data_IF_701278248799
#
_entry.id   IF_701278248799
#
_cell.length_a   1.000
_cell.length_b   1.000
_cell.length_c   1.000
_cell.angle_alpha   90.00
_cell.angle_beta   90.00
_cell.angle_gamma   90.00
#
_symmetry.space_group_name_H-M   'P 1'
#
loop_
_entity.id
_entity.type
_entity.pdbx_description
1 polymer ?
#
# COMPACT_ATOMS: atom_id res chain seq x y z
N UNK A 1 -23.23 5.92 3.05
CA UNK A 1 -22.87 7.24 2.89
C UNK A 1 -23.69 7.28 1.35
N UNK A 2 -24.89 6.23 0.64
CA UNK A 2 -25.47 6.54 0.08
C UNK A 2 -24.77 6.49 -1.28
N UNK A 3 -23.37 6.69 -1.65
CA UNK A 3 -22.72 6.50 -2.51
C UNK A 3 -22.93 5.48 -4.07
N UNK A 4 -23.26 5.72 -5.19
CA UNK A 4 -23.33 4.48 -6.27
C UNK A 4 -21.74 4.67 -7.23
N UNK A 5 -21.54 3.51 -6.73
CA UNK A 5 -20.41 2.77 -7.50
C UNK A 5 -20.48 2.21 -8.71
N UNK A 6 -19.57 3.06 -9.83
CA UNK A 6 -19.94 2.68 -10.82
C UNK A 6 -18.82 1.56 -12.03
N UNK A 7 -17.40 2.02 -11.29
CA UNK A 7 -16.74 1.02 -11.83
C UNK A 7 -16.79 -0.18 -12.66
N UNK A 8 -17.60 -1.34 -11.32
CA UNK A 8 -17.93 -2.46 -11.96
C UNK A 8 -19.31 -2.42 -11.87
N UNK A 9 -19.84 -1.57 -12.53
CA UNK A 9 -21.41 -2.16 -12.86
C UNK A 9 -21.67 -3.31 -13.48
N UNK A 10 -21.27 -3.57 -14.45
CA UNK A 10 -21.82 -4.96 -14.65
C UNK A 10 -21.58 -6.65 -13.88
N UNK A 11 -21.11 -6.10 -13.15
CA UNK A 11 -20.64 -6.95 -11.90
C UNK A 11 -21.52 -6.93 -11.05
N UNK A 12 -21.60 -5.42 -10.55
CA UNK A 12 -22.23 -5.34 -9.39
C UNK A 12 -21.27 -5.60 -8.15
N UNK A 13 -19.98 -5.48 -8.59
CA UNK A 13 -18.99 -5.84 -7.54
C UNK A 13 -18.62 -4.26 -7.12
N UNK A 14 -17.88 -3.93 -5.69
CA UNK A 14 -17.41 -2.95 -4.91
C UNK A 14 -16.27 -3.40 -5.40
N UNK A 15 -14.95 -2.76 -5.63
CA UNK A 15 -13.14 -3.07 -4.58
C UNK A 15 -13.41 -2.13 -3.43
N UNK A 16 -12.92 -2.87 -2.42
CA UNK A 16 -12.82 -2.47 -1.30
C UNK A 16 -11.93 -1.16 -0.80
N UNK A 17 -11.01 -0.69 -1.68
CA UNK A 17 -10.26 0.42 -1.99
C UNK A 17 -11.52 2.17 -2.20
N UNK A 18 -12.48 1.72 -2.85
CA UNK A 18 -13.27 2.64 -3.65
C UNK A 18 -14.37 2.78 -2.32
N UNK A 19 -14.60 1.44 -1.60
CA UNK A 19 -15.79 1.70 -0.63
C UNK A 19 -14.68 2.20 0.70
N UNK A 20 -13.40 2.04 0.43
CA UNK A 20 -12.89 2.47 1.83
C UNK A 20 -12.55 4.19 1.27
N UNK A 21 -11.94 4.61 0.48
CA UNK A 21 -12.06 6.03 0.04
C UNK A 21 -13.16 6.57 0.36
N UNK A 22 -14.67 6.25 -0.06
CA UNK A 22 -15.67 6.49 -0.03
C UNK A 22 -16.40 7.01 1.43
N UNK A 23 -15.93 6.38 2.55
CA UNK A 23 -15.83 6.11 3.82
C UNK A 23 -15.15 7.46 4.71
N UNK A 24 -13.95 7.54 3.64
CA UNK A 24 -13.14 8.88 4.22
C UNK A 24 -13.55 9.94 4.00
N UNK A 25 -13.83 9.68 2.67
CA UNK A 25 -14.79 11.08 1.98
C UNK A 25 -16.21 11.47 3.04
N UNK A 26 -16.43 10.46 3.28
CA UNK A 26 -17.95 10.97 4.34
C UNK A 26 -17.52 11.19 5.56
N UNK A 27 -16.18 11.39 6.35
CA UNK A 27 -15.83 11.12 7.23
C UNK A 27 -16.79 10.06 8.65
N UNK A 28 -16.88 9.24 8.14
CA UNK A 28 -17.17 7.61 8.61
C UNK A 28 -16.09 7.14 9.12
N UNK A 29 -14.89 7.60 9.30
CA UNK A 29 -13.54 6.89 9.80
C UNK A 29 -12.87 7.77 10.46
N UNK A 30 -12.49 7.77 11.36
CA UNK A 30 -11.31 7.99 12.48
C UNK A 30 -10.45 7.92 12.16
N UNK A 31 -9.62 8.54 12.00
CA UNK A 31 -7.74 8.59 11.22
C UNK A 31 -7.12 8.99 12.01
N UNK A 32 -5.81 8.60 12.12
CA UNK A 32 -4.67 8.88 12.66
C UNK A 32 -3.41 8.74 12.19
N UNK A 33 -3.13 9.55 11.43
CA UNK A 33 -2.35 9.48 10.09
C UNK A 33 -1.07 9.41 11.05
N UNK A 34 -0.40 9.34 12.45
CA UNK A 34 0.84 9.38 12.99
C UNK A 34 1.20 8.44 12.77
N UNK A 35 0.38 7.82 13.39
CA UNK A 35 0.52 6.27 13.31
C UNK A 35 1.29 5.51 12.26
N UNK A 36 1.61 6.09 11.26
CA UNK A 36 2.26 5.32 10.07
C UNK A 36 3.68 6.47 10.30
N UNK A 37 3.76 7.25 10.82
CA UNK A 37 5.09 8.46 11.02
C UNK A 37 7.04 7.43 10.79
N UNK A 38 6.62 6.66 11.15
CA UNK A 38 7.79 5.62 10.87
C UNK A 38 8.00 4.86 9.19
N UNK A 39 6.83 5.55 9.00
CA UNK A 39 6.50 4.37 7.69
C UNK A 39 7.12 5.98 6.18
N UNK A 40 7.73 5.91 5.53
CA UNK A 40 7.93 6.58 4.21
C UNK A 40 7.39 5.81 3.07
N UNK A 41 6.38 6.32 2.61
CA UNK A 41 5.21 5.18 1.48
C UNK A 41 5.54 5.79 0.48
N UNK A 42 5.43 4.39 -0.69
CA UNK A 42 5.38 4.66 -2.32
C UNK A 42 4.35 3.64 -2.21
N UNK A 43 3.91 3.60 -3.91
CA UNK A 43 2.50 2.63 -4.11
C UNK A 43 3.01 1.70 -5.12
N UNK A 44 2.42 0.70 -5.23
CA UNK A 44 2.44 -0.13 -6.50
C UNK A 44 1.10 -0.03 -6.90
N UNK A 45 0.53 0.45 -8.23
CA UNK A 45 -0.10 0.30 -9.08
C UNK A 45 -0.24 -1.43 -9.45
N UNK A 46 -1.25 -1.51 -8.74
CA UNK A 46 -1.56 -3.42 -8.93
C UNK A 46 -2.00 -3.89 -10.58
N UNK A 47 -1.74 -4.22 -11.23
CA UNK A 47 -2.39 -4.66 -12.70
C UNK A 47 -3.34 -4.52 -13.31
N UNK A 48 -4.91 -4.64 -12.69
CA UNK A 48 -6.01 -5.86 -12.80
C UNK A 48 -6.76 -4.09 -12.43
N UNK A 49 -6.32 -3.78 -11.14
CA UNK A 49 -7.10 -2.60 -10.58
C UNK A 49 -6.92 -1.00 -11.23
N UNK A 50 -4.90 -1.01 -11.79
CA UNK A 50 -4.98 0.18 -12.33
C UNK A 50 -5.45 -0.02 -13.96
N UNK A 51 -5.24 -0.93 -14.72
CA UNK A 51 -5.65 -1.04 -15.93
C UNK A 51 -6.49 -1.83 -16.55
N UNK A 52 -7.81 -2.79 -15.78
CA UNK A 52 -8.57 -2.96 -16.28
C UNK A 52 -10.00 -2.01 -15.38
N UNK A 53 -9.62 -1.80 -14.46
CA UNK A 53 -10.81 -0.99 -13.09
C UNK A 53 -10.77 0.62 -13.60
N UNK A 54 -9.57 1.60 -13.52
CA UNK A 54 -9.11 2.44 -13.57
C UNK A 54 -8.91 2.83 -12.21
N UNK A 55 -8.94 2.52 -11.07
CA UNK A 55 -8.45 1.88 -9.91
C UNK A 55 -7.15 3.13 -9.57
N UNK A 56 -6.76 4.47 -9.80
CA UNK A 56 -5.71 5.25 -9.73
C UNK A 56 -5.87 5.80 -8.39
N UNK A 57 -6.70 6.76 -8.36
CA UNK A 57 -6.56 7.70 -7.82
C UNK A 57 -7.56 7.16 -5.65
N UNK A 58 -8.08 6.21 -5.85
CA UNK A 58 -8.94 5.87 -4.92
C UNK A 58 -7.83 5.11 -4.02
N UNK A 59 -6.82 4.62 -4.85
CA UNK A 59 -5.98 3.98 -3.67
C UNK A 59 -4.85 4.96 -2.70
N UNK A 60 -4.66 6.02 -3.80
CA UNK A 60 -3.68 7.18 -3.31
C UNK A 60 -4.45 8.44 -1.95
N UNK A 61 -5.47 7.97 -2.53
CA UNK A 61 -6.84 9.35 -1.89
C UNK A 61 -6.26 8.91 -0.18
N UNK A 62 -6.98 6.86 -0.26
CA UNK A 62 -6.60 6.62 1.39
C UNK A 62 -5.29 6.76 1.49
N UNK A 63 -4.12 6.42 0.94
CA UNK A 63 -2.73 6.74 1.38
C UNK A 63 -2.68 7.94 2.18
N UNK A 64 -3.00 9.14 1.63
CA UNK A 64 -2.54 10.76 1.90
C UNK A 64 -3.75 10.86 2.60
N UNK A 65 -4.48 10.07 3.49
CA UNK A 65 -5.68 10.35 4.81
C UNK A 65 -5.19 9.47 5.73
N UNK A 66 -4.26 8.58 5.38
CA UNK A 66 -3.45 7.26 6.43
C UNK A 66 -1.91 7.26 6.60
N UNK A 67 -1.99 8.21 5.84
CA UNK A 67 0.44 8.38 6.05
C UNK A 67 0.42 10.03 5.45
N UNK A 68 1.40 10.47 6.85
CA UNK A 68 1.60 11.78 6.45
C UNK A 68 3.11 11.45 5.59
N UNK A 69 3.31 10.76 5.48
CA UNK A 69 5.12 10.73 4.36
C UNK A 69 4.66 9.55 3.14
N UNK A 70 4.02 10.18 1.91
CA UNK A 70 3.77 9.35 1.09
C UNK A 70 4.48 10.19 -0.27
N UNK A 71 5.21 9.57 -0.99
CA UNK A 71 6.04 9.85 -2.37
C UNK A 71 5.93 9.24 -3.40
N UNK A 72 5.74 9.71 -4.64
CA UNK A 72 4.96 8.85 -5.75
C UNK A 72 6.23 8.93 -6.81
N UNK A 73 5.89 7.40 -7.17
CA UNK A 73 7.04 6.93 -8.27
C UNK A 73 7.02 7.39 -9.59
N UNK A 74 8.21 7.86 -10.63
CA UNK A 74 8.16 8.27 -11.75
C UNK A 74 6.93 8.07 -12.86
N UNK A 75 6.55 9.33 -13.32
CA UNK A 75 4.86 9.39 -13.80
C UNK A 75 5.15 8.41 -14.90
N UNK A 76 6.33 7.87 -15.55
CA UNK A 76 6.14 6.95 -16.79
C UNK A 76 5.97 5.21 -16.11
N UNK A 77 5.80 5.29 -14.56
CA UNK A 77 5.96 3.71 -14.05
C UNK A 77 5.09 3.63 -13.09
N UNK A 78 3.50 4.21 -13.28
CA UNK A 78 2.95 4.40 -12.25
C UNK A 78 1.11 4.76 -13.08
N UNK A 79 0.29 4.44 -12.93
CA UNK A 79 -1.30 4.11 -13.05
C UNK A 79 -1.00 2.93 -14.77
N UNK A 80 -1.91 3.47 -15.50
CA UNK A 80 -1.82 2.94 -16.81
C UNK A 80 -0.24 2.36 -17.45
N UNK A 81 0.69 3.40 -17.11
CA UNK A 81 2.26 2.85 -16.85
C UNK A 81 2.95 2.49 -16.07
N UNK A 82 1.81 2.03 -14.95
CA UNK A 82 2.51 1.09 -13.94
C UNK A 82 3.27 -0.67 -14.98
N UNK A 83 4.48 -0.78 -14.44
CA UNK A 83 4.95 -2.04 -14.36
C UNK A 83 3.87 -3.38 -13.26
N UNK A 84 4.62 -5.07 -14.15
CA UNK A 84 3.72 -5.94 -13.23
C UNK A 84 4.66 -6.05 -11.92
N UNK A 85 4.26 -6.46 -11.29
CA UNK A 85 4.63 -7.47 -9.93
C UNK A 85 5.78 -8.72 -10.58
N UNK A 86 5.30 -9.24 -11.70
CA UNK A 86 6.36 -10.65 -12.00
C UNK A 86 5.77 -12.03 -11.37
N UNK A 87 4.16 -11.54 -10.73
CA UNK A 87 4.24 -13.23 -10.36
C UNK A 87 2.56 -13.36 -10.87
N UNK A 88 1.69 -12.63 -11.81
CA UNK A 88 0.49 -12.59 -11.68
C UNK A 88 0.23 -13.94 -13.00
N UNK A 89 -0.72 -14.42 -13.22
CA UNK A 89 -1.03 -15.40 -14.59
C UNK A 89 -0.54 -16.70 -13.92
N UNK A 90 0.03 -17.50 -12.69
CA UNK A 90 0.50 -18.37 -12.78
C UNK A 90 1.94 -18.34 -12.92
N UNK A 91 2.05 -17.64 -13.08
CA UNK A 91 3.94 -16.75 -12.50
C UNK A 91 4.67 -17.20 -11.25
N UNK A 92 3.63 -17.04 -9.72
CA UNK A 92 3.79 -16.93 -8.61
C UNK A 92 4.22 -19.03 -7.93
N UNK A 93 4.70 -19.53 -8.91
CA UNK A 93 5.30 -20.90 -8.45
C UNK A 93 6.54 -20.63 -7.87
N UNK A 94 7.32 -21.41 -7.28
CA UNK A 94 8.59 -21.26 -6.21
C UNK A 94 9.77 -21.48 -7.65
N UNK A 95 9.31 -22.63 -8.48
CA UNK A 95 10.27 -23.01 -9.56
C UNK A 95 10.05 -22.05 -10.43
N UNK A 96 9.60 -20.54 -10.77
CA UNK A 96 9.62 -19.71 -11.66
C UNK A 96 10.17 -18.58 -10.91
N UNK A 97 11.00 -18.50 -9.80
CA UNK A 97 11.78 -17.73 -9.21
C UNK A 97 12.77 -16.68 -9.97
N UNK A 98 13.72 -17.17 -10.78
CA UNK A 98 14.40 -16.66 -11.96
C UNK A 98 13.49 -15.61 -12.93
N UNK A 99 12.36 -16.02 -13.02
CA UNK A 99 11.38 -15.13 -13.93
C UNK A 99 11.03 -13.85 -13.15
N UNK A 100 10.39 -14.68 -11.92
CA UNK A 100 9.76 -13.74 -11.02
C UNK A 100 10.74 -12.57 -10.82
N UNK A 101 11.71 -12.64 -10.43
CA UNK A 101 12.98 -11.84 -10.08
C UNK A 101 13.06 -10.95 -11.45
N UNK A 102 13.28 -11.44 -12.08
CA UNK A 102 13.69 -10.51 -13.72
C UNK A 102 12.22 -9.65 -14.38
N UNK A 103 11.42 -10.62 -14.04
CA UNK A 103 10.27 -9.38 -14.37
C UNK A 103 9.51 -8.24 -13.70
N UNK A 104 10.08 -8.36 -12.27
CA UNK A 104 9.53 -7.69 -11.24
C UNK A 104 10.66 -6.58 -11.25
N UNK A 105 12.09 -6.31 -11.92
CA UNK A 105 12.97 -5.97 -12.24
C UNK A 105 12.45 -4.13 -12.37
N UNK A 106 11.77 -4.05 -13.76
CA UNK A 106 11.15 -2.77 -13.92
C UNK A 106 10.88 -2.21 -12.60
N UNK A 107 9.82 -2.94 -12.20
CA UNK A 107 9.01 -2.48 -10.55
C UNK A 107 9.83 -2.07 -9.43
N UNK A 108 10.83 -2.96 -9.04
CA UNK A 108 11.95 -3.01 -8.52
C UNK A 108 13.12 -1.55 -8.37
N UNK A 109 13.02 -0.97 -9.92
CA UNK A 109 13.92 -0.06 -10.63
C UNK A 109 13.38 1.54 -10.32
N UNK A 110 11.88 1.41 -10.01
CA UNK A 110 11.45 2.83 -9.86
C UNK A 110 11.01 2.53 -8.13
N UNK A 111 10.83 1.36 -7.26
CA UNK A 111 11.15 1.51 -6.20
C UNK A 111 12.48 2.10 -5.12
N UNK A 112 13.25 1.75 -5.77
CA UNK A 112 15.09 1.83 -5.77
C UNK A 112 15.11 3.40 -6.31
N UNK A 113 14.29 4.26 -7.03
CA UNK A 113 14.73 5.26 -7.45
C UNK A 113 13.73 6.21 -6.27
N UNK A 114 12.98 6.04 -5.92
CA UNK A 114 12.22 6.67 -4.96
C UNK A 114 12.84 6.83 -3.63
N UNK A 115 13.14 5.15 -3.28
CA UNK A 115 13.93 5.07 -2.16
C UNK A 115 15.31 5.95 -1.79
N UNK A 116 15.97 5.87 -3.34
CA UNK A 116 17.49 7.09 -3.29
C UNK A 116 17.45 8.61 -2.76
N UNK A 117 16.05 8.72 -3.03
CA UNK A 117 15.65 10.36 -3.74
C UNK A 117 14.80 10.87 -2.45
N UNK A 118 13.45 9.90 -1.74
CA UNK A 118 13.63 10.26 -0.54
C UNK A 118 12.89 9.34 0.72
N UNK A 119 13.96 8.02 0.83
CA UNK A 119 14.48 7.02 1.73
C UNK A 119 12.89 6.67 1.48
N UNK A 120 12.23 6.29 1.25
CA UNK A 120 11.09 5.34 1.01
C UNK A 120 11.65 3.85 1.18
N UNK A 121 10.96 3.48 2.36
CA UNK A 121 11.22 2.60 3.16
C UNK A 121 9.94 1.52 2.93
N UNK A 122 9.12 1.60 2.50
CA UNK A 122 7.15 1.08 2.32
C UNK A 122 6.49 1.18 1.28
N UNK A 123 6.73 -0.07 0.53
CA UNK A 123 5.67 -0.41 -0.42
C UNK A 123 4.38 -0.82 -0.39
N UNK A 124 3.39 0.11 -0.87
CA UNK A 124 1.88 -0.10 -0.84
C UNK A 124 1.50 -0.81 -1.62
N UNK A 125 0.54 -2.02 -1.41
CA UNK A 125 -0.38 -3.18 -2.36
C UNK A 125 -1.41 -2.61 -2.12
N UNK A 126 -2.50 -2.85 -3.20
CA UNK A 126 -3.98 -3.44 -2.67
C UNK A 126 -3.90 -4.95 -3.47
N UNK A 127 -3.34 -5.73 -4.36
CA UNK A 127 -3.23 -6.62 -4.15
C UNK A 127 -2.89 -7.91 -3.66
N UNK A 128 -3.83 -8.54 -3.03
CA UNK A 128 -2.95 -10.01 -2.63
C UNK A 128 -1.92 -10.40 -3.00
N UNK A 129 -1.59 -10.58 -4.08
CA UNK A 129 -0.82 -11.70 -4.84
C UNK A 129 0.50 -10.86 -4.70
N UNK A 130 0.37 -9.03 -5.09
CA UNK A 130 1.52 -7.99 -4.87
C UNK A 130 2.02 -8.03 -3.65
N UNK A 131 1.54 -7.94 -2.71
CA UNK A 131 1.55 -8.18 -1.31
C UNK A 131 1.98 -9.32 -0.93
N UNK A 132 2.25 -10.88 -1.12
CA UNK A 132 2.70 -12.13 -0.84
C UNK A 132 4.02 -12.09 -1.91
N UNK A 133 4.23 -11.63 -2.88
CA UNK A 133 5.35 -11.95 -3.99
C UNK A 133 6.75 -10.36 -3.70
N UNK A 134 6.05 -9.21 -3.48
CA UNK A 134 6.67 -8.29 -3.50
C UNK A 134 7.76 -8.45 -2.67
N UNK A 135 8.05 -8.83 -1.28
CA UNK A 135 8.49 -8.28 -0.05
C UNK A 135 10.34 -9.21 -0.56
N UNK A 136 9.92 -10.32 -1.50
CA UNK A 136 10.89 -11.19 -1.73
C UNK A 136 11.90 -10.49 -3.03
N UNK A 137 10.87 -9.63 -3.74
CA UNK A 137 11.55 -9.20 -4.88
C UNK A 137 12.57 -7.71 -3.89
N UNK A 138 11.98 -7.35 -3.27
CA UNK A 138 12.21 -5.84 -2.80
C UNK A 138 13.86 -6.53 -1.82
N UNK A 139 13.52 -7.98 -1.30
CA UNK A 139 14.78 -8.06 -0.15
C UNK A 139 16.02 -8.43 -1.44
N UNK A 140 15.41 -8.79 -2.30
CA UNK A 140 16.54 -9.06 -3.53
C UNK A 140 16.46 -7.80 -4.39
N UNK A 141 16.18 -6.80 -4.45
CA UNK A 141 16.56 -5.70 -5.59
C UNK A 141 17.00 -4.76 -5.00
N UNK A 142 16.02 -4.37 -3.69
CA UNK A 142 15.72 -2.98 -2.86
C UNK A 142 15.83 -3.22 -1.50
N UNK A 143 17.35 -3.85 -1.08
CA UNK A 143 16.90 -4.42 0.61
C UNK A 143 16.66 -2.94 1.33
N UNK A 144 15.41 -3.06 2.07
CA UNK A 144 15.29 -2.49 3.22
C UNK A 144 13.92 -1.69 3.09
N UNK A 145 13.44 -1.86 1.56
CA UNK A 145 11.85 -1.46 1.54
C UNK A 145 11.32 -2.43 1.71
N UNK A 146 10.19 -2.42 2.87
CA UNK A 146 9.08 -3.68 3.42
C UNK A 146 8.16 -3.14 2.30
N UNK A 147 7.22 -4.33 2.27
CA UNK A 147 5.65 -4.48 1.61
C UNK A 147 4.95 -4.64 2.51
N UNK A 148 3.48 -3.73 2.06
CA UNK A 148 2.21 -3.58 3.57
C UNK A 148 1.22 -3.36 2.47
N UNK A 149 0.17 -3.75 2.73
CA UNK A 149 -1.12 -3.40 1.91
C UNK A 149 -1.75 -1.91 2.50
N UNK A 150 -2.25 -1.37 1.48
CA UNK A 150 -2.98 -0.51 1.51
C UNK A 150 -3.76 -0.19 2.98
N UNK A 151 -4.74 -1.76 3.09
CA UNK A 151 -5.16 -1.30 4.63
C UNK A 151 -5.03 -2.10 5.18
N UNK A 152 -3.71 -2.72 5.71
CA UNK A 152 -2.49 -2.56 6.93
C UNK A 152 -2.70 -0.97 7.54
N UNK A 153 -2.10 0.26 6.26
CA UNK A 153 -2.14 1.06 6.34
C UNK A 153 -3.31 1.95 7.37
N UNK A 154 -4.12 1.76 6.67
CA UNK A 154 -5.84 1.88 7.30
C UNK A 154 -5.65 1.32 8.76
N UNK A 155 -5.38 0.28 8.64
CA UNK A 155 -5.72 0.07 10.24
C UNK A 155 -4.99 0.13 11.01
N UNK A 156 -3.72 0.94 10.53
CA UNK A 156 -2.95 1.40 11.87
C UNK A 156 -3.05 2.59 12.02
N UNK A 157 -3.76 3.52 11.07
CA UNK A 157 -3.92 4.57 11.42
C UNK A 157 -6.23 4.96 12.30
N UNK A 158 -6.41 3.60 11.92
CA UNK A 158 -7.86 3.85 12.17
C UNK A 158 -8.03 3.85 14.28
N UNK A 159 -9.10 4.83 14.52
CA UNK A 159 -9.09 5.01 15.84
C UNK A 159 -10.28 4.66 15.82
N UNK A 160 -10.70 3.33 17.32
CA UNK A 160 -11.76 2.97 17.32
C UNK A 160 -12.28 3.75 18.24
N UNK A 161 -13.81 3.13 18.50
CA UNK A 161 -14.49 3.90 19.80
C UNK A 161 -14.42 2.88 21.12
N UNK A 162 -13.50 3.30 22.15
CA UNK A 162 -13.88 2.78 23.19
C UNK A 162 -12.43 2.21 22.96
N UNK A 163 -10.83 2.36 21.85
CA UNK A 163 -10.20 1.96 21.96
C UNK A 163 -8.70 2.34 23.10
N UNK A 164 -7.87 1.26 23.70
CA UNK A 164 -6.81 1.61 24.77
C UNK A 164 -5.52 2.55 23.75
N UNK A 165 -5.07 3.23 24.51
CA UNK A 165 -4.06 3.89 23.96
C UNK A 165 -2.92 2.87 23.24
N UNK A 166 -2.97 2.90 21.91
CA UNK A 166 -2.12 1.91 21.25
C UNK A 166 -0.85 2.54 21.02
N UNK A 167 0.06 1.07 21.31
CA UNK A 167 1.86 1.31 21.55
C UNK A 167 2.20 0.93 20.56
N UNK A 168 1.50 0.01 19.54
CA UNK A 168 2.63 -0.83 18.23
C UNK A 168 1.77 -0.71 17.01
N UNK A 169 1.91 -0.74 16.21
CA UNK A 169 1.43 -1.13 14.49
C UNK A 169 1.25 -2.75 14.60
N UNK A 170 0.34 -2.76 13.43
CA UNK A 170 -0.12 -4.17 13.31
C UNK A 170 0.66 -4.91 13.14
N UNK A 171 1.96 -4.94 13.02
CA UNK A 171 3.29 -5.51 12.87
C UNK A 171 3.81 -5.67 14.33
N UNK A 172 3.86 -5.09 15.24
CA UNK A 172 3.93 -5.28 16.97
C UNK A 172 5.50 -4.15 16.91
N UNK A 173 5.46 -2.65 15.66
CA UNK A 173 6.65 -2.31 15.57
C UNK A 173 6.19 -0.98 16.82
N UNK A 174 6.62 -0.53 17.80
CA UNK A 174 6.40 0.75 18.30
C UNK A 174 6.05 2.03 17.79
N UNK A 175 5.12 2.52 18.13
CA UNK A 175 4.33 3.74 17.17
C UNK A 175 5.67 5.03 17.52
N UNK A 176 5.92 6.28 16.99
CA UNK A 176 6.02 7.01 17.23
C UNK A 176 5.84 7.90 18.60
N UNK A 177 6.45 7.83 19.71
CA UNK A 177 6.23 8.40 20.77
C UNK A 177 5.76 7.86 21.93
N UNK A 178 5.85 6.32 21.95
CA UNK A 178 4.81 5.25 23.22
C UNK A 178 6.10 4.24 23.84
N UNK A 179 7.63 4.59 23.53
CA UNK A 179 9.04 4.55 24.14
C UNK A 179 9.26 5.50 25.28
N UNK A 180 8.52 5.64 25.71
CA UNK A 180 8.95 6.58 27.17
C UNK A 180 7.87 7.30 28.03
N UNK A 181 7.07 6.70 28.95
CA UNK A 181 6.35 6.15 29.85
C UNK A 181 6.56 4.44 30.43
N UNK A 182 7.39 4.46 30.50
CA UNK A 182 7.14 3.26 31.89
C UNK A 182 8.06 3.58 32.41
N UNK A 183 7.87 4.76 33.62
CA UNK A 183 8.17 4.73 34.83
C UNK A 183 7.10 6.17 36.07
N UNK A 184 6.26 5.28 36.54
CA UNK A 184 6.00 5.89 37.84
C UNK A 184 4.10 5.54 38.25
#
# INVERSE_FOLDING_TARGET
TGTKFENAKSTKMVHIVEFTADLIKHNKLKLDPSRNDHLKVTFHDSCNPARSMGLFEEPRYIIRNVCNHFHEMPENTIKEKTFCCGSGAGLNADENMEIRLRGGLPRANAVKYVREKYGVNMLACICAVDRAVLPTLMDYWVPGVGVAGVHELVGNALVMKGEKKRTTDLRGNPLNGVGGDENV
#
